data_IF_345786750001
#
_entry.id   IF_345786750001
#
_cell.length_a   1.000
_cell.length_b   1.000
_cell.length_c   1.000
_cell.angle_alpha   90.00
_cell.angle_beta   90.00
_cell.angle_gamma   90.00
#
_symmetry.space_group_name_H-M   'P 1'
#
loop_
_entity.id
_entity.type
_entity.pdbx_description
1 polymer ?
#
# COMPACT_ATOMS: atom_id res chain seq x y z
N UNK A 1 16.55 27.19 18.08
CA UNK A 1 17.30 26.24 16.76
C UNK A 1 15.73 24.91 17.08
N UNK A 2 14.58 25.56 15.95
CA UNK A 2 13.47 25.19 15.58
C UNK A 2 13.94 23.74 14.73
N UNK A 3 13.90 23.12 15.53
CA UNK A 3 13.71 21.55 14.85
C UNK A 3 11.90 21.43 14.34
N UNK A 4 12.14 21.67 12.66
CA UNK A 4 11.02 21.60 11.75
C UNK A 4 10.96 19.47 11.88
N UNK A 5 9.87 19.14 12.63
CA UNK A 5 9.47 17.89 12.67
C UNK A 5 9.54 17.78 11.30
N UNK A 6 9.97 16.76 10.10
CA UNK A 6 9.11 16.29 9.14
C UNK A 6 8.10 15.50 9.63
N UNK A 7 6.89 16.14 8.79
CA UNK A 7 5.61 15.42 9.38
C UNK A 7 5.68 13.75 8.98
N UNK A 8 5.36 13.19 10.04
CA UNK A 8 5.22 11.32 9.60
C UNK A 8 4.34 11.46 8.84
N UNK A 9 4.83 10.81 7.49
CA UNK A 9 4.42 10.52 6.39
C UNK A 9 4.32 8.98 6.01
N UNK A 10 3.12 8.54 5.48
CA UNK A 10 3.02 6.94 5.43
C UNK A 10 2.44 6.33 4.12
N UNK A 11 3.57 5.86 3.23
CA UNK A 11 2.65 5.33 1.95
C UNK A 11 1.52 4.29 2.21
N UNK A 12 0.57 4.61 1.24
CA UNK A 12 -0.26 3.45 1.15
C UNK A 12 -0.53 3.41 0.40
N UNK A 13 -0.60 1.58 -0.11
CA UNK A 13 -0.78 1.14 -1.58
C UNK A 13 -2.11 0.44 -2.30
N UNK A 14 -2.84 1.12 -2.84
CA UNK A 14 -4.43 0.53 -3.59
C UNK A 14 -3.90 -0.49 -4.38
N UNK A 15 -3.83 -2.01 -4.05
CA UNK A 15 -3.56 -2.82 -5.38
C UNK A 15 -4.74 -3.69 -5.63
N UNK A 16 -4.55 -4.05 -6.99
CA UNK A 16 -5.94 -4.97 -7.55
C UNK A 16 -5.54 -5.71 -9.13
N UNK A 17 -5.88 -6.91 -9.33
CA UNK A 17 -5.45 -7.53 -10.47
C UNK A 17 -6.69 -6.94 -11.80
N UNK A 18 -7.69 -5.96 -11.29
CA UNK A 18 -8.74 -5.40 -12.37
C UNK A 18 -7.81 -3.43 -11.89
N UNK A 19 -8.98 -2.28 -12.08
CA UNK A 19 -8.74 -1.29 -12.15
C UNK A 19 -8.38 -0.69 -10.97
N UNK A 20 -7.95 -1.39 -9.59
CA UNK A 20 -8.02 -0.96 -8.42
C UNK A 20 -8.94 0.20 -7.31
N UNK A 21 -10.07 0.66 -8.76
CA UNK A 21 -11.26 1.46 -7.94
C UNK A 21 -11.77 0.85 -6.61
N UNK A 22 -12.15 -0.17 -6.50
CA UNK A 22 -12.38 -0.78 -4.62
C UNK A 22 -11.56 -0.52 -4.08
N UNK A 23 -10.36 -1.01 -3.98
CA UNK A 23 -8.84 -0.91 -3.16
C UNK A 23 -9.19 0.30 -2.43
N UNK A 24 -8.63 1.29 -3.81
CA UNK A 24 -8.98 3.55 -3.40
C UNK A 24 -10.10 3.35 -2.46
N UNK A 25 -11.21 3.30 -2.89
CA UNK A 25 -12.41 3.94 -2.12
C UNK A 25 -12.55 3.28 -0.96
N UNK A 26 -12.24 1.76 -0.72
CA UNK A 26 -12.35 1.42 1.20
C UNK A 26 -11.11 1.78 1.21
N UNK A 27 -10.00 1.84 1.08
CA UNK A 27 -8.86 2.58 1.74
C UNK A 27 -8.62 3.73 1.98
N UNK A 28 -9.09 4.52 0.91
CA UNK A 28 -9.45 5.89 1.47
C UNK A 28 -10.44 6.72 2.33
N UNK A 29 -11.83 5.79 2.41
CA UNK A 29 -12.54 5.03 2.85
C UNK A 29 -12.32 5.67 5.05
N UNK A 30 -11.66 4.58 4.60
CA UNK A 30 -10.54 4.32 6.00
C UNK A 30 -9.78 5.47 6.34
N UNK A 31 -8.87 5.50 5.33
CA UNK A 31 -7.91 6.53 5.84
C UNK A 31 -8.43 8.00 6.33
N UNK A 32 -9.43 8.41 5.90
CA UNK A 32 -10.70 10.10 6.04
C UNK A 32 -10.71 9.46 7.78
N UNK A 33 -10.64 8.49 8.32
CA UNK A 33 -10.86 8.57 10.08
C UNK A 33 -9.72 9.48 11.02
N UNK A 34 -8.73 9.44 10.30
CA UNK A 34 -7.26 9.79 10.49
C UNK A 34 -6.80 11.34 10.28
N UNK A 35 -7.54 12.31 9.59
CA UNK A 35 -7.27 13.66 9.16
C UNK A 35 -6.34 14.24 9.75
N UNK A 36 -5.55 14.03 10.96
CA UNK A 36 -4.37 14.38 11.10
C UNK A 36 -3.08 13.77 10.73
N UNK A 37 -3.18 12.89 10.00
CA UNK A 37 -2.03 12.02 9.54
C UNK A 37 -2.02 12.08 7.98
N UNK A 38 -0.99 11.97 7.66
CA UNK A 38 -0.65 12.78 6.23
C UNK A 38 -0.29 11.43 5.53
N UNK A 39 -0.74 10.81 3.92
CA UNK A 39 -0.30 9.72 3.45
C UNK A 39 -0.46 9.96 2.39
N UNK A 40 0.91 9.10 1.84
CA UNK A 40 1.36 9.05 0.03
C UNK A 40 0.61 7.75 -0.19
N UNK A 41 -0.14 8.14 -1.45
CA UNK A 41 -1.30 7.40 -1.94
C UNK A 41 -0.58 6.88 -3.38
N UNK A 42 -0.47 5.71 -3.30
CA UNK A 42 0.01 4.88 -4.70
C UNK A 42 -1.09 3.83 -5.28
N UNK A 43 -1.71 4.23 -5.99
CA UNK A 43 -2.56 2.64 -7.43
C UNK A 43 -1.26 1.54 -7.64
N UNK A 44 -1.90 0.84 -7.88
CA UNK A 44 -0.72 -0.27 -8.59
C UNK A 44 -1.90 -0.92 -9.36
N UNK A 45 -2.72 -0.74 -10.27
CA UNK A 45 -3.95 -1.52 -11.49
C UNK A 45 -3.16 -2.48 -12.10
N UNK A 46 -3.92 -3.38 -12.05
CA UNK A 46 -3.74 -4.71 -13.34
C UNK A 46 -2.55 -5.38 -12.16
N UNK A 47 -2.46 -5.90 -11.14
CA UNK A 47 -1.32 -5.93 -10.69
C UNK A 47 -2.06 -7.87 -10.59
N UNK A 48 -1.31 -8.41 -12.09
CA UNK A 48 -1.93 -9.94 -12.35
C UNK A 48 -1.02 -10.70 -13.25
N UNK A 49 0.65 -10.62 -12.83
CA UNK A 49 1.68 -11.26 -13.28
C UNK A 49 2.65 -11.37 -11.88
N UNK A 50 3.57 -12.51 -11.94
CA UNK A 50 4.41 -12.44 -10.54
C UNK A 50 5.38 -11.13 -10.72
N UNK A 51 6.16 -11.04 -11.89
CA UNK A 51 7.09 -10.00 -11.96
C UNK A 51 6.41 -8.60 -11.49
N UNK A 52 4.95 -8.03 -11.61
CA UNK A 52 4.55 -7.24 -11.28
C UNK A 52 4.24 -7.29 -9.87
N UNK A 53 4.13 -8.54 -9.19
CA UNK A 53 3.94 -8.84 -7.56
C UNK A 53 5.14 -8.83 -7.20
N UNK A 54 6.77 -8.77 -8.10
CA UNK A 54 8.06 -8.45 -7.13
C UNK A 54 8.20 -7.67 -7.05
N UNK A 55 7.86 -6.66 -8.41
CA UNK A 55 8.68 -4.98 -8.47
C UNK A 55 7.39 -4.33 -7.28
N UNK A 56 5.98 -4.43 -7.12
CA UNK A 56 5.24 -3.92 -6.52
C UNK A 56 6.12 -4.17 -4.98
N UNK A 57 6.29 -5.41 -4.32
CA UNK A 57 7.50 -5.72 -3.50
C UNK A 57 8.40 -4.79 -3.45
N UNK A 58 9.21 -4.49 -4.22
CA UNK A 58 10.15 -3.78 -4.21
C UNK A 58 10.04 -1.98 -4.20
N UNK A 59 9.07 -2.09 -4.46
CA UNK A 59 8.30 -0.50 -4.26
C UNK A 59 7.54 -0.21 -2.56
N UNK A 60 7.22 -0.84 -2.68
CA UNK A 60 6.86 -1.05 -1.12
C UNK A 60 7.88 -1.04 0.32
N UNK A 61 8.31 -2.05 -0.33
CA UNK A 61 10.12 -1.78 0.58
C UNK A 61 10.41 -0.89 0.78
N UNK A 62 10.86 -0.04 -0.78
CA UNK A 62 11.58 1.30 -0.48
C UNK A 62 10.99 2.58 0.30
N UNK A 63 9.62 2.05 -0.19
CA UNK A 63 8.69 3.35 0.82
C UNK A 63 9.16 3.14 2.18
N UNK A 64 8.96 2.05 2.73
CA UNK A 64 9.06 1.71 4.05
C UNK A 64 10.61 2.47 4.64
N UNK A 65 11.57 2.39 3.37
CA UNK A 65 13.12 2.87 4.18
C UNK A 65 13.01 4.49 4.02
N UNK A 66 12.24 4.89 2.98
CA UNK A 66 11.96 6.14 2.91
C UNK A 66 11.21 6.74 4.02
N UNK A 67 10.12 6.59 4.13
CA UNK A 67 9.36 7.10 5.49
C UNK A 67 9.55 6.49 6.63
N UNK A 68 10.55 5.81 6.68
CA UNK A 68 10.94 5.15 7.99
C UNK A 68 9.89 4.16 9.05
N UNK A 69 8.91 4.26 8.40
CA UNK A 69 7.04 3.44 8.93
C UNK A 69 6.91 2.12 7.79
N UNK A 70 6.45 1.10 8.04
CA UNK A 70 5.76 0.39 7.40
C UNK A 70 4.77 0.86 6.53
N UNK A 71 4.59 0.63 5.37
CA UNK A 71 3.38 1.33 4.64
C UNK A 71 2.13 0.38 4.31
N UNK A 72 0.89 0.89 4.11
CA UNK A 72 -0.45 0.56 4.26
C UNK A 72 -0.34 -0.47 2.87
N UNK A 73 -0.79 -1.53 2.63
CA UNK A 73 -0.98 -2.50 1.81
C UNK A 73 -2.62 -2.99 1.33
N UNK A 74 -3.06 -2.13 0.67
CA UNK A 74 -5.05 -2.50 0.62
C UNK A 74 -5.35 -3.31 -0.81
N UNK A 75 -5.71 -4.05 -0.34
CA UNK A 75 -5.46 -5.70 -1.57
C UNK A 75 -6.58 -6.15 -2.09
N UNK A 76 -7.54 -6.02 -3.31
CA UNK A 76 -8.18 -6.84 -3.50
C UNK A 76 -8.01 -8.30 -4.51
N UNK A 77 -6.72 -8.53 -3.94
CA UNK A 77 -5.95 -9.73 -4.94
C UNK A 77 -6.86 -10.97 -5.00
N UNK A 78 -7.26 -11.85 -5.93
CA UNK A 78 -7.89 -13.02 -5.99
C UNK A 78 -6.91 -13.92 -6.15
N UNK A 79 -5.90 -14.10 -7.09
CA UNK A 79 -4.78 -14.91 -7.47
C UNK A 79 -4.33 -15.07 -5.97
N UNK A 80 -4.00 -16.05 -5.46
CA UNK A 80 -3.27 -16.80 -4.08
C UNK A 80 -1.51 -16.49 -4.51
N UNK A 81 -1.09 -17.02 -5.87
CA UNK A 81 0.32 -16.91 -5.96
C UNK A 81 0.92 -15.92 -5.48
N UNK A 82 0.09 -14.76 -6.91
CA UNK A 82 0.15 -13.10 -7.00
C UNK A 82 0.44 -12.70 -5.03
N UNK A 83 -0.70 -13.02 -4.33
CA UNK A 83 -0.90 -12.64 -3.18
C UNK A 83 0.48 -12.81 -2.00
N UNK A 84 0.76 -14.23 -2.18
CA UNK A 84 1.98 -14.68 -1.39
C UNK A 84 3.04 -13.81 -1.28
N UNK A 85 3.81 -13.98 -3.29
CA UNK A 85 4.62 -12.58 -3.35
C UNK A 85 4.12 -11.39 -2.32
N UNK A 86 3.30 -10.85 -2.49
CA UNK A 86 3.25 -9.18 -2.00
C UNK A 86 3.09 -9.71 -1.13
N UNK A 87 2.55 -10.45 0.07
CA UNK A 87 2.81 -10.37 1.58
C UNK A 87 3.80 -10.63 1.94
N UNK A 88 4.85 -10.49 1.05
CA UNK A 88 6.59 -10.84 1.62
C UNK A 88 7.01 -9.33 1.93
N UNK A 89 6.19 -8.23 1.35
CA UNK A 89 6.60 -6.98 1.49
C UNK A 89 6.39 -6.77 2.78
N UNK A 90 7.40 -5.66 3.25
CA UNK A 90 7.92 -5.53 4.77
C UNK A 90 6.50 -4.10 4.76
N UNK A 91 5.13 -4.42 4.81
CA UNK A 91 4.21 -3.25 4.65
C UNK A 91 3.01 -4.15 5.78
N UNK A 92 2.04 -3.14 6.46
CA UNK A 92 0.91 -3.70 7.07
C UNK A 92 -0.14 -3.62 5.75
N UNK A 93 -0.49 -5.55 5.76
CA UNK A 93 -1.42 -6.18 5.04
C UNK A 93 -3.10 -5.72 5.33
N UNK A 94 -3.99 -5.42 4.33
CA UNK A 94 -5.33 -5.29 4.53
C UNK A 94 -6.12 -5.56 3.48
N UNK A 95 -6.38 -6.88 4.08
CA UNK A 95 -7.01 -7.77 2.37
C UNK A 95 -8.88 -7.07 2.51
N UNK A 96 -9.10 -6.45 1.62
CA UNK A 96 -10.53 -6.54 1.78
C UNK A 96 -11.50 -7.29 1.46
N UNK A 97 -10.52 -8.73 1.07
CA UNK A 97 -11.65 -9.61 0.75
C UNK A 97 -11.19 -11.33 1.16
N UNK A 98 -10.15 -11.11 2.09
CA UNK A 98 -9.92 -12.28 2.79
C UNK A 98 -9.44 -11.71 4.55
#
# INVERSE_FOLDING_TARGET
MSITLKPLRRTAFFISDRTGITAEKLGHSLLKQFEDLSFTENTLPYLDTLEKASAAVTQINQSAIIDGIRPLVFSTLVNLEIQSILKSANALHLDCFN
#
